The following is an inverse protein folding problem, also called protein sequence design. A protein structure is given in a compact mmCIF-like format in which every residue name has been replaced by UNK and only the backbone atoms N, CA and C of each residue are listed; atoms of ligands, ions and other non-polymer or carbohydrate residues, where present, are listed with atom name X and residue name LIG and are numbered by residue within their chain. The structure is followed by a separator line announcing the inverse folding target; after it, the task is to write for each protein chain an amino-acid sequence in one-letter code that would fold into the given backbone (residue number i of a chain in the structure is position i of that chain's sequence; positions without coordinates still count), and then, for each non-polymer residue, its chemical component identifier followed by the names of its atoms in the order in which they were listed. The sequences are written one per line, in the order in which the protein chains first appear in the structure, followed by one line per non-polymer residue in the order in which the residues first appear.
data_IF_160452690413
#
_entry.id   IF_160452690413
#
_cell.length_a   1.000
_cell.length_b   1.000
_cell.length_c   1.000
_cell.angle_alpha   90.00
_cell.angle_beta   90.00
_cell.angle_gamma   90.00
#
_symmetry.space_group_name_H-M   'P 1'
#
loop_
_entity.id
_entity.type
_entity.pdbx_description
1 polymer ?
#
# COMPACT_ATOMS: atom_id res chain seq x y z
N UNK A 1 9.24 38.93 -26.18
CA UNK A 1 8.57 37.68 -27.15
C UNK A 1 7.98 36.98 -26.04
N UNK A 2 6.13 37.20 -26.24
CA UNK A 2 5.54 36.30 -25.34
C UNK A 2 5.07 34.98 -25.88
N UNK A 3 5.68 34.20 -24.24
CA UNK A 3 5.52 32.97 -24.61
C UNK A 3 3.79 33.32 -24.58
N UNK A 4 2.31 32.95 -25.32
CA UNK A 4 1.09 32.58 -24.79
C UNK A 4 1.56 31.02 -24.47
N UNK A 5 0.88 31.26 -22.83
CA UNK A 5 0.28 30.52 -21.99
C UNK A 5 -0.84 29.95 -22.24
N UNK A 6 -1.29 29.07 -23.34
CA UNK A 6 -2.53 28.37 -23.73
C UNK A 6 -2.51 27.50 -22.24
N UNK A 7 -3.46 27.91 -21.07
CA UNK A 7 -3.94 27.38 -20.69
C UNK A 7 -5.05 26.10 -21.00
N UNK A 8 -4.38 25.17 -21.38
CA UNK A 8 -5.06 24.10 -21.92
C UNK A 8 -6.46 23.54 -20.46
N UNK A 9 -7.68 24.64 -20.88
CA UNK A 9 -8.62 23.57 -19.91
C UNK A 9 -8.75 22.55 -20.37
N UNK A 10 -8.04 21.33 -19.79
CA UNK A 10 -8.45 19.91 -20.18
C UNK A 10 -10.14 19.70 -19.75
N UNK A 11 -11.22 19.93 -20.36
CA UNK A 11 -12.70 19.50 -19.72
C UNK A 11 -12.70 17.71 -19.45
N UNK A 12 -12.25 17.56 -18.31
CA UNK A 12 -12.36 16.39 -17.56
C UNK A 12 -13.91 16.08 -17.35
N UNK A 13 -14.42 15.82 -18.27
CA UNK A 13 -15.99 14.83 -18.62
C UNK A 13 -15.30 13.15 -17.85
N UNK A 14 -15.21 13.16 -16.86
CA UNK A 14 -16.18 12.08 -15.48
C UNK A 14 -16.40 10.97 -16.27
N UNK A 15 -15.04 9.82 -15.89
CA UNK A 15 -15.37 8.47 -15.40
C UNK A 15 -14.93 8.02 -13.93
N UNK A 16 -13.75 9.03 -13.63
CA UNK A 16 -13.36 8.45 -12.29
C UNK A 16 -13.71 9.96 -10.97
N UNK A 17 -14.63 9.56 -10.96
CA UNK A 17 -15.01 10.81 -9.35
C UNK A 17 -14.77 9.98 -7.79
N UNK A 18 -13.69 10.18 -7.48
CA UNK A 18 -13.58 9.50 -6.61
C UNK A 18 -14.35 10.27 -5.05
N UNK A 19 -14.80 11.02 -5.23
CA UNK A 19 -15.80 11.80 -4.36
C UNK A 19 -17.22 11.11 -4.27
N UNK A 20 -17.73 10.75 -5.23
CA UNK A 20 -18.76 9.83 -6.05
C UNK A 20 -19.03 8.57 -5.44
N UNK A 21 -17.66 7.61 -5.70
CA UNK A 21 -17.16 6.94 -5.45
C UNK A 21 -16.90 6.17 -3.85
N UNK A 22 -16.34 7.41 -3.34
CA UNK A 22 -16.20 7.27 -1.55
C UNK A 22 -17.77 6.94 -0.88
N UNK A 23 -18.25 8.53 -1.81
CA UNK A 23 -19.96 8.69 -0.99
C UNK A 23 -20.83 7.24 -1.01
N UNK A 24 -20.74 6.96 -2.93
CA UNK A 24 -21.95 5.77 -2.81
C UNK A 24 -21.49 4.30 -2.28
N UNK A 25 -19.95 4.22 -1.80
CA UNK A 25 -19.48 2.66 -1.84
C UNK A 25 -19.43 2.88 0.02
N UNK A 26 -19.17 3.80 0.22
CA UNK A 26 -19.07 3.71 1.93
C UNK A 26 -20.31 3.15 2.84
N UNK A 27 -19.29 2.04 4.23
CA UNK A 27 -20.67 1.84 5.09
C UNK A 27 -21.26 3.06 5.48
N UNK A 28 -22.96 2.58 5.74
CA UNK A 28 -23.91 3.91 6.22
C UNK A 28 -25.01 3.83 5.80
N UNK A 29 -25.91 4.69 6.19
CA UNK A 29 -27.45 4.33 6.13
C UNK A 29 -28.30 4.66 5.07
N UNK A 30 -27.51 5.29 4.32
CA UNK A 30 -28.33 6.12 2.62
C UNK A 30 -28.44 5.19 1.59
N UNK A 31 -28.18 3.97 1.59
CA UNK A 31 -28.50 3.16 0.94
C UNK A 31 -28.81 1.85 0.71
N UNK A 32 -29.35 0.78 0.21
CA UNK A 32 -28.93 -0.15 0.59
C UNK A 32 -27.58 -1.13 0.56
N UNK A 33 -26.71 -0.58 -0.44
CA UNK A 33 -25.62 -1.07 -0.66
C UNK A 33 -25.00 -0.47 0.42
N UNK A 34 -24.82 0.26 0.95
CA UNK A 34 -24.39 1.01 2.42
C UNK A 34 -24.52 0.49 3.81
N UNK A 35 -26.35 -0.11 3.83
CA UNK A 35 -26.78 -0.77 4.83
C UNK A 35 -25.89 -2.24 4.77
N UNK A 36 -25.94 -2.66 3.70
CA UNK A 36 -24.96 -3.87 3.52
C UNK A 36 -24.12 -4.47 3.87
N UNK A 37 -23.00 -3.02 3.80
CA UNK A 37 -21.61 -2.70 4.25
C UNK A 37 -21.82 -2.51 5.55
N UNK A 38 -22.31 -2.14 5.99
CA UNK A 38 -22.16 -1.66 7.53
C UNK A 38 -22.42 -2.91 8.17
N UNK A 39 -23.51 -3.73 7.77
CA UNK A 39 -24.09 -4.88 8.28
C UNK A 39 -22.77 -5.37 8.70
N UNK A 40 -21.85 -6.00 7.41
CA UNK A 40 -20.66 -6.88 7.18
C UNK A 40 -19.73 -5.82 8.17
N UNK A 41 -19.48 -5.07 7.88
CA UNK A 41 -18.47 -3.92 9.27
C UNK A 41 -18.65 -4.48 10.79
N UNK A 42 -19.94 -4.40 11.30
CA UNK A 42 -20.46 -5.01 12.27
C UNK A 42 -20.09 -6.61 12.76
N UNK A 43 -19.66 -7.07 11.56
CA UNK A 43 -19.47 -8.50 11.24
C UNK A 43 -17.59 -9.10 11.37
N UNK A 44 -17.39 -8.51 10.31
CA UNK A 44 -15.62 -8.25 10.66
C UNK A 44 -15.00 -7.76 11.55
N UNK A 45 -15.58 -6.30 11.68
CA UNK A 45 -14.84 -5.87 12.56
C UNK A 45 -14.23 -6.77 14.13
N UNK A 46 -15.40 -7.27 14.36
CA UNK A 46 -14.63 -8.11 15.72
C UNK A 46 -14.40 -9.63 15.57
N UNK A 47 -13.90 -9.84 14.34
CA UNK A 47 -13.47 -11.07 13.79
C UNK A 47 -11.89 -10.55 13.66
N UNK A 48 -11.70 -9.55 13.13
CA UNK A 48 -10.52 -8.83 12.72
C UNK A 48 -9.83 -8.33 14.29
N UNK A 49 -10.25 -8.33 15.25
CA UNK A 49 -10.11 -7.64 16.55
C UNK A 49 -9.44 -8.87 17.24
N UNK A 50 -10.47 -10.04 17.19
CA UNK A 50 -10.16 -11.60 17.98
C UNK A 50 -8.64 -12.06 16.94
N UNK A 51 -8.40 -11.47 15.79
CA UNK A 51 -7.94 -12.10 15.39
C UNK A 51 -6.29 -11.61 15.09
N UNK A 52 -6.39 -10.53 15.40
CA UNK A 52 -5.05 -9.53 15.33
C UNK A 52 -4.40 -10.17 17.15
N UNK A 53 -5.50 -10.22 18.21
CA UNK A 53 -4.96 -10.45 19.33
C UNK A 53 -4.63 -12.18 19.61
N UNK A 54 -4.95 -12.70 18.85
CA UNK A 54 -4.23 -14.61 18.14
C UNK A 54 -3.14 -14.10 18.05
N UNK A 55 -2.53 -13.61 16.87
CA UNK A 55 -1.48 -13.12 16.33
C UNK A 55 -0.48 -12.04 17.13
N UNK A 56 -0.84 -11.53 18.11
CA UNK A 56 -0.51 -10.53 19.17
C UNK A 56 0.32 -9.97 18.30
N UNK A 57 -0.74 -9.02 17.30
CA UNK A 57 -0.64 -7.82 15.97
C UNK A 57 -1.44 -6.73 17.15
N UNK A 58 -2.32 -6.91 17.44
CA UNK A 58 -2.94 -5.75 18.12
C UNK A 58 -2.30 -5.29 19.92
N UNK A 59 -0.89 -5.09 19.39
CA UNK A 59 0.14 -4.38 20.36
C UNK A 59 -0.14 -3.25 20.94
N UNK A 60 -0.54 -2.87 22.54
CA UNK A 60 -0.46 -1.41 22.35
C UNK A 60 0.68 -0.03 22.28
N UNK A 61 1.77 -0.88 21.94
CA UNK A 61 2.57 -0.04 21.83
C UNK A 61 3.65 -0.40 20.79
N UNK A 62 3.28 -0.34 19.26
CA UNK A 62 4.30 -1.30 18.29
C UNK A 62 5.29 -0.22 17.92
N UNK A 63 5.81 0.81 18.21
CA UNK A 63 6.91 1.76 18.39
C UNK A 63 7.12 2.72 18.76
N UNK A 64 8.22 2.87 19.34
CA UNK A 64 8.93 4.03 19.83
C UNK A 64 8.75 5.15 19.26
N UNK A 65 8.94 5.08 17.43
CA UNK A 65 9.29 6.06 16.96
C UNK A 65 7.87 6.15 16.14
N UNK A 66 6.82 5.57 15.98
CA UNK A 66 5.25 6.03 15.65
C UNK A 66 4.30 6.10 17.08
N UNK A 67 4.71 5.94 18.39
CA UNK A 67 4.18 6.07 19.34
C UNK A 67 2.99 4.62 19.38
N UNK A 68 1.86 4.70 20.94
CA UNK A 68 0.71 3.80 20.93
C UNK A 68 -0.45 3.86 20.04
N UNK A 69 -0.32 4.47 19.74
CA UNK A 69 -1.92 4.62 18.50
C UNK A 69 -1.91 3.70 17.12
N UNK A 70 -1.26 3.49 17.00
CA UNK A 70 -1.36 2.54 15.62
C UNK A 70 -2.00 1.39 15.52
N UNK A 71 -1.71 0.68 16.63
CA UNK A 71 -2.72 -0.34 16.51
C UNK A 71 -4.11 -0.62 16.85
N UNK A 72 -4.33 0.08 17.85
CA UNK A 72 -5.99 0.42 18.13
C UNK A 72 -6.61 1.06 16.80
N UNK A 73 -6.18 1.87 16.05
CA UNK A 73 -7.02 3.23 15.42
C UNK A 73 -7.46 2.43 14.15
N UNK A 74 -6.51 1.10 13.47
CA UNK A 74 -6.27 0.79 12.42
C UNK A 74 -6.70 0.04 12.02
N UNK A 75 -7.50 -1.45 13.24
CA UNK A 75 -8.18 -2.27 13.13
C UNK A 75 -9.89 -2.33 12.44
N UNK A 76 -9.62 -1.01 12.90
CA UNK A 76 -11.05 -0.63 11.98
C UNK A 76 -11.11 0.30 10.62
N UNK A 77 -9.86 0.50 10.70
CA UNK A 77 -9.67 1.28 8.84
C UNK A 77 -9.38 0.16 8.10
N UNK A 78 -9.08 -1.01 8.43
CA UNK A 78 -8.64 -1.93 7.97
C UNK A 78 -9.76 -3.21 7.71
N UNK A 79 -11.15 -3.04 8.48
CA UNK A 79 -11.78 -3.74 8.44
C UNK A 79 -13.28 -2.86 7.70
N UNK A 80 -13.15 -1.33 7.66
CA UNK A 80 -13.42 -0.80 6.85
C UNK A 80 -13.01 -0.95 5.19
N UNK A 81 -12.21 -0.82 4.99
CA UNK A 81 -11.18 -1.48 3.68
C UNK A 81 -11.74 -2.64 2.92
N UNK A 82 -11.98 -3.83 3.75
CA UNK A 82 -12.08 -5.10 3.21
C UNK A 82 -12.98 -5.27 3.51
N UNK A 83 -14.44 -4.54 3.76
CA UNK A 83 -15.61 -4.15 3.07
C UNK A 83 -15.92 -3.60 1.72
N UNK A 84 -15.19 -2.39 1.68
CA UNK A 84 -15.35 -1.36 0.74
C UNK A 84 -15.03 -2.08 -0.49
N UNK A 85 -13.45 -2.29 -0.46
CA UNK A 85 -12.89 -3.68 -1.47
C UNK A 85 -13.60 -4.32 -2.40
N UNK A 86 -15.05 -5.15 -1.76
CA UNK A 86 -15.36 -6.28 -2.64
C UNK A 86 -16.68 -5.40 -3.33
N UNK A 87 -16.66 -6.07 -4.32
CA UNK A 87 -17.60 -5.74 -4.72
C UNK A 87 -19.15 -5.94 -4.59
N UNK A 88 -19.29 -7.97 -4.63
CA UNK A 88 -20.58 -8.15 -4.10
C UNK A 88 -20.37 -8.02 -2.53
N UNK A 89 -21.40 -8.60 -1.41
CA UNK A 89 -21.23 -8.46 -0.32
C UNK A 89 -20.40 -9.70 -0.19
N UNK A 90 -19.42 -10.06 0.14
CA UNK A 90 -18.82 -11.28 0.54
C UNK A 90 -18.06 -11.76 1.82
N UNK A 91 -18.17 -12.09 2.66
CA UNK A 91 -17.80 -11.92 4.09
C UNK A 91 -16.51 -12.62 4.19
N UNK A 92 -15.90 -13.89 3.94
CA UNK A 92 -14.62 -14.63 3.40
C UNK A 92 -13.49 -13.92 3.05
N UNK A 93 -13.89 -12.73 1.99
CA UNK A 93 -12.80 -12.21 1.00
C UNK A 93 -12.94 -11.04 1.52
N UNK A 94 -14.26 -10.45 2.53
CA UNK A 94 -14.02 -8.83 3.40
C UNK A 94 -12.97 -9.09 4.42
N UNK A 95 -13.28 -9.99 5.01
CA UNK A 95 -11.99 -10.26 5.93
C UNK A 95 -10.52 -11.15 5.77
N UNK A 96 -11.01 -11.66 4.93
CA UNK A 96 -9.23 -11.61 4.18
C UNK A 96 -8.54 -10.68 3.77
N UNK A 97 -9.44 -9.72 3.45
CA UNK A 97 -8.70 -7.98 2.83
C UNK A 97 -8.62 -7.42 3.68
N UNK A 98 -9.66 -7.35 5.16
CA UNK A 98 -8.96 -6.82 6.20
C UNK A 98 -8.05 -7.54 7.20
N UNK A 99 -7.74 -8.27 7.15
CA UNK A 99 -6.61 -9.20 7.96
C UNK A 99 -5.41 -8.60 6.96
N UNK A 100 -5.34 -8.85 5.59
CA UNK A 100 -4.10 -8.69 4.58
C UNK A 100 -3.36 -7.05 4.66
N UNK A 101 -4.82 -5.94 5.11
CA UNK A 101 -4.87 -4.76 4.95
C UNK A 101 -4.47 -4.60 6.42
N UNK A 102 -4.49 -5.11 7.31
CA UNK A 102 -3.92 -4.85 8.90
C UNK A 102 -2.60 -5.82 8.83
N UNK A 103 -2.17 -6.35 8.62
CA UNK A 103 -1.37 -7.48 8.26
C UNK A 103 0.14 -6.54 7.42
N UNK A 104 -0.44 -5.79 6.88
CA UNK A 104 0.56 -5.24 5.81
C UNK A 104 1.14 -3.56 6.78
N UNK A 105 0.23 -3.08 7.31
CA UNK A 105 0.64 -1.94 8.66
C UNK A 105 1.34 -2.69 9.53
N UNK A 106 1.68 -4.30 9.86
CA UNK A 106 2.22 -4.66 10.97
C UNK A 106 3.86 -4.74 10.39
N UNK A 107 3.65 -5.06 9.35
CA UNK A 107 4.63 -5.50 8.19
C UNK A 107 5.42 -3.84 7.75
N UNK A 108 4.62 -3.18 7.11
CA UNK A 108 5.41 -1.77 6.76
C UNK A 108 6.25 -1.28 8.08
N UNK A 109 5.24 -1.05 9.31
CA UNK A 109 6.01 -0.60 10.59
C UNK A 109 6.93 -1.38 10.71
N UNK A 110 7.26 -2.76 10.93
CA UNK A 110 8.36 -3.26 11.34
C UNK A 110 9.61 -3.48 10.31
N UNK A 111 9.20 -3.30 8.93
CA UNK A 111 10.49 -2.57 8.30
C UNK A 111 10.71 -1.68 8.46
N UNK A 112 10.27 -0.39 8.49
CA UNK A 112 10.36 1.05 8.62
C UNK A 112 11.31 1.24 9.82
N UNK A 113 11.06 0.12 11.09
CA UNK A 113 11.91 0.60 12.21
C UNK A 113 13.06 0.05 12.49
N UNK A 114 13.54 -1.02 10.89
CA UNK A 114 14.95 -1.45 10.89
C UNK A 114 16.03 -0.36 11.50
N UNK A 115 16.93 -0.29 12.11
CA UNK A 115 18.00 0.62 12.50
C UNK A 115 19.03 0.49 11.74
N UNK A 116 19.13 -0.46 10.79
CA UNK A 116 20.71 -0.75 10.09
C UNK A 116 19.98 -1.58 8.71
N UNK A 117 20.99 -1.38 7.95
CA UNK A 117 20.74 -2.36 6.94
C UNK A 117 20.64 -4.01 7.11
N UNK A 118 21.78 -4.29 8.22
CA UNK A 118 21.41 -5.67 8.53
C UNK A 118 20.00 -6.26 9.47
N UNK A 119 19.63 -5.35 9.86
CA UNK A 119 18.66 -5.76 10.65
C UNK A 119 16.88 -5.95 9.68
N UNK A 120 17.46 -4.96 8.63
CA UNK A 120 16.17 -4.58 7.87
C UNK A 120 16.30 -6.24 6.79
N UNK A 121 17.49 -6.34 6.53
CA UNK A 121 17.81 -7.97 5.87
C UNK A 121 17.41 -9.33 6.65
N UNK A 122 17.68 -9.23 7.58
CA UNK A 122 17.21 -10.09 8.68
C UNK A 122 15.66 -10.38 8.87
N UNK A 123 14.74 -8.88 9.13
CA UNK A 123 13.41 -8.65 9.24
C UNK A 123 12.65 -9.83 8.15
N UNK A 124 13.29 -8.92 6.71
CA UNK A 124 12.69 -9.05 5.14
C UNK A 124 12.65 -10.82 5.39
N UNK A 125 13.95 -11.42 5.97
CA UNK A 125 14.17 -12.57 5.37
C UNK A 125 12.85 -13.60 6.65
N UNK A 126 12.70 -13.01 8.12
CA UNK A 126 11.99 -13.60 8.38
C UNK A 126 10.46 -13.64 8.02
N UNK A 127 10.07 -12.27 7.63
CA UNK A 127 8.65 -11.71 7.12
C UNK A 127 8.66 -12.79 5.96
N UNK A 128 9.40 -13.14 4.61
CA UNK A 128 9.41 -14.10 3.75
C UNK A 128 9.46 -15.33 3.92
N UNK A 129 9.55 -16.20 5.25
CA UNK A 129 10.21 -17.30 5.32
C UNK A 129 8.62 -18.48 5.12
N UNK A 130 7.38 -18.27 5.32
CA UNK A 130 6.85 -18.61 4.75
C UNK A 130 6.47 -19.83 3.21
N UNK A 131 7.32 -19.01 2.46
CA UNK A 131 7.70 -18.83 1.04
C UNK A 131 8.84 -19.44 0.68
N UNK A 132 9.85 -19.27 1.60
CA UNK A 132 11.14 -19.65 1.56
C UNK A 132 11.26 -20.26 0.42
N UNK A 133 11.12 -21.87 0.21
CA UNK A 133 11.35 -22.41 -1.25
C UNK A 133 10.31 -22.42 -2.17
N UNK A 134 9.03 -21.99 -1.95
CA UNK A 134 8.63 -21.66 -2.91
C UNK A 134 9.55 -20.29 -4.46
N UNK A 135 10.06 -19.05 -3.56
CA UNK A 135 10.54 -18.29 -3.95
C UNK A 135 12.28 -18.54 -4.46
N UNK A 136 12.71 -19.74 -4.15
CA UNK A 136 14.15 -20.60 -4.66
C UNK A 136 13.69 -21.61 -5.67
N UNK A 137 12.62 -22.08 -5.90
CA UNK A 137 12.27 -22.87 -6.86
C UNK A 137 12.05 -22.06 -8.16
N UNK A 138 11.35 -20.83 -7.59
CA UNK A 138 10.46 -19.77 -8.58
C UNK A 138 12.32 -18.80 -9.13
N UNK A 139 13.54 -19.00 -8.90
CA UNK A 139 14.95 -18.37 -8.95
C UNK A 139 14.48 -16.35 -8.86
N UNK A 140 13.41 -16.55 -7.69
CA UNK A 140 12.88 -15.42 -7.48
C UNK A 140 14.00 -14.97 -6.06
N UNK A 141 14.24 -15.85 -5.31
CA UNK A 141 15.19 -15.59 -4.01
C UNK A 141 16.57 -16.27 -4.20
N UNK A 142 17.18 -15.66 -4.86
CA UNK A 142 18.96 -15.73 -5.19
C UNK A 142 20.00 -14.96 -4.00
N UNK A 143 19.65 -15.28 -2.42
CA UNK A 143 20.45 -14.72 -1.28
C UNK A 143 21.47 -15.23 -1.21
N UNK A 144 22.52 -15.69 -2.07
CA UNK A 144 23.29 -16.51 -1.67
C UNK A 144 25.06 -16.09 -1.24
N UNK A 145 24.65 -14.70 -1.76
CA UNK A 145 26.43 -13.76 -1.36
C UNK A 145 26.56 -13.52 -0.01
N UNK A 146 25.31 -12.72 0.91
CA UNK A 146 25.54 -11.53 2.08
C UNK A 146 25.26 -12.12 3.01
N UNK A 147 24.44 -13.04 3.50
CA UNK A 147 24.07 -13.53 5.14
C UNK A 147 25.10 -14.64 5.77
N UNK A 148 26.03 -13.91 5.58
CA UNK A 148 26.91 -14.59 6.72
C UNK A 148 26.09 -13.83 8.61
N UNK A 149 25.69 -14.32 9.33
CA UNK A 149 25.57 -13.88 10.57
C UNK A 149 24.07 -12.78 10.68
N UNK A 150 22.94 -13.89 10.67
CA UNK A 150 21.73 -13.24 11.43
C UNK A 150 22.16 -13.49 13.16
N UNK A 151 22.13 -12.36 13.66
CA UNK A 151 22.12 -12.78 15.44
C UNK A 151 21.22 -13.57 15.35
N UNK A 152 21.30 -14.71 16.50
CA UNK A 152 20.72 -15.22 17.12
C UNK A 152 19.75 -14.43 18.61
N UNK A 153 18.78 -14.32 17.83
CA UNK A 153 17.53 -13.85 18.92
C UNK A 153 16.20 -14.22 18.86
N UNK A 154 16.38 -15.22 20.67
CA UNK A 154 14.48 -15.38 21.17
C UNK A 154 13.54 -16.24 19.91
N UNK A 155 12.79 -17.30 20.45
CA UNK A 155 11.78 -18.27 19.88
C UNK A 155 10.36 -17.42 19.71
N UNK A 156 10.66 -16.36 20.22
CA UNK A 156 9.25 -15.16 20.05
C UNK A 156 9.39 -13.80 19.23
N UNK A 157 9.90 -13.62 18.28
CA UNK A 157 10.17 -12.33 17.66
C UNK A 157 9.24 -11.63 17.03
N UNK A 158 8.48 -10.63 17.08
CA UNK A 158 7.56 -9.94 16.37
C UNK A 158 7.34 -10.27 15.05
N UNK A 159 8.63 -10.82 14.31
CA UNK A 159 9.09 -10.60 12.83
C UNK A 159 8.12 -12.11 12.57
N UNK A 160 8.80 -12.86 13.36
CA UNK A 160 8.21 -14.16 13.48
C UNK A 160 6.31 -14.55 13.20
N UNK A 161 5.75 -13.67 14.20
CA UNK A 161 4.37 -13.33 14.10
C UNK A 161 4.14 -13.03 13.05
N UNK A 162 4.10 -11.88 12.09
CA UNK A 162 4.28 -11.21 11.29
C UNK A 162 3.96 -12.28 9.93
N UNK A 163 5.30 -12.89 9.93
CA UNK A 163 5.09 -14.45 8.97
C UNK A 163 4.23 -15.53 9.16
N UNK A 164 3.74 -16.20 10.76
CA UNK A 164 2.66 -16.98 10.99
C UNK A 164 1.53 -16.58 10.92
N UNK A 165 0.92 -15.09 10.71
CA UNK A 165 -0.14 -14.12 10.46
C UNK A 165 -0.07 -14.33 9.29
N UNK A 166 1.05 -13.96 7.95
CA UNK A 166 1.11 -14.35 6.52
C UNK A 166 0.62 -15.75 6.19
N UNK A 167 0.95 -16.74 6.71
CA UNK A 167 0.80 -18.29 6.58
C UNK A 167 -0.55 -18.30 7.06
N UNK A 168 -1.52 -18.24 8.18
CA UNK A 168 -3.05 -18.21 8.06
C UNK A 168 -3.51 -17.40 6.97
N UNK A 169 -2.94 -16.47 6.33
CA UNK A 169 -3.82 -15.40 5.48
C UNK A 169 -3.88 -16.10 4.06
N UNK A 170 -2.28 -16.42 3.89
CA UNK A 170 -2.22 -17.67 2.92
C UNK A 170 -3.21 -18.51 2.56
N UNK A 171 -2.67 -19.56 4.06
CA UNK A 171 -4.23 -20.24 3.98
C UNK A 171 -5.81 -20.44 3.88
N UNK A 172 -6.11 -19.22 4.17
CA UNK A 172 -7.49 -18.82 4.09
C UNK A 172 -7.68 -18.49 2.59
N UNK A 173 -6.43 -17.83 1.85
CA UNK A 173 -6.86 -17.44 0.60
C UNK A 173 -6.81 -18.58 -0.37
N UNK A 174 -6.05 -19.94 0.39
CA UNK A 174 -5.89 -21.25 -0.59
C UNK A 174 -6.99 -21.82 -0.67
N UNK A 175 -8.11 -22.13 0.56
CA UNK A 175 -9.07 -22.82 1.15
C UNK A 175 -10.51 -21.83 0.31
N UNK A 176 -10.46 -20.64 -0.08
CA UNK A 176 -11.35 -19.94 -0.73
C UNK A 176 -11.23 -20.55 -2.16
N UNK A 177 -9.75 -20.04 -2.88
CA UNK A 177 -9.39 -20.71 -4.45
C UNK A 177 -9.82 -22.04 -4.64
N UNK A 178 -9.58 -22.52 -3.32
CA UNK A 178 -10.19 -24.26 -3.65
C UNK A 178 -11.41 -24.97 -3.81
N UNK A 179 -12.12 -24.10 -2.84
CA UNK A 179 -13.75 -24.20 -3.47
C UNK A 179 -14.65 -23.55 -4.23
N UNK A 180 -14.05 -23.06 -5.26
CA UNK A 180 -14.25 -22.36 -6.09
C UNK A 180 -13.85 -22.29 -7.83
N UNK A 181 -12.25 -22.54 -7.58
CA UNK A 181 -12.01 -22.81 -8.63
C UNK A 181 -11.26 -24.16 -9.08
N UNK A 182 -10.95 -24.12 -10.45
CA UNK A 182 -10.42 -24.88 -10.95
C UNK A 182 -8.55 -25.02 -10.74
N UNK A 183 -8.20 -26.38 -10.58
CA UNK A 183 -6.25 -26.37 -10.46
C UNK A 183 -6.11 -25.45 -11.04
N UNK A 184 -5.59 -25.04 -12.19
CA UNK A 184 -4.85 -24.30 -13.25
C UNK A 184 -4.94 -22.91 -12.67
N UNK A 185 -6.46 -22.33 -12.67
CA UNK A 185 -6.74 -20.88 -12.22
C UNK A 185 -6.57 -20.70 -10.66
N UNK A 186 -6.40 -21.60 -9.84
CA UNK A 186 -5.99 -22.10 -8.46
C UNK A 186 -4.63 -21.64 -8.45
N UNK A 187 -3.54 -22.22 -9.00
CA UNK A 187 -2.15 -22.31 -9.38
C UNK A 187 -1.71 -20.81 -9.85
N UNK A 188 -2.60 -20.05 -10.48
CA UNK A 188 -2.20 -18.81 -10.80
C UNK A 188 -2.38 -17.79 -10.08
N UNK A 189 -3.39 -17.84 -9.48
CA UNK A 189 -3.86 -17.19 -8.22
C UNK A 189 -2.69 -16.98 -7.34
N UNK A 190 -2.80 -18.44 -6.53
CA UNK A 190 -1.62 -18.38 -5.59
C UNK A 190 0.02 -18.26 -6.06
N UNK A 191 0.11 -18.74 -7.31
CA UNK A 191 1.34 -17.70 -7.53
C UNK A 191 1.69 -16.11 -8.24
N UNK A 192 0.53 -15.45 -8.34
CA UNK A 192 0.51 -14.13 -8.17
C UNK A 192 0.85 -13.46 -6.38
N UNK A 193 -0.31 -14.29 -6.01
CA UNK A 193 -0.20 -13.76 -4.43
C UNK A 193 1.26 -14.18 -3.87
N UNK A 194 1.81 -14.87 -3.76
CA UNK A 194 2.94 -15.07 -3.92
C UNK A 194 4.45 -14.18 -4.38
N UNK A 195 4.19 -13.85 -5.96
CA UNK A 195 4.82 -12.79 -6.62
C UNK A 195 4.79 -11.80 -5.72
N UNK A 196 3.32 -11.06 -5.88
CA UNK A 196 3.00 -9.89 -5.43
C UNK A 196 3.76 -9.46 -3.77
N UNK A 197 3.19 -10.24 -3.38
CA UNK A 197 3.96 -10.69 -1.64
C UNK A 197 5.36 -10.14 -1.98
N UNK A 198 6.38 -10.54 -2.71
CA UNK A 198 7.52 -10.96 -2.36
C UNK A 198 8.13 -9.48 -3.68
N UNK A 199 8.00 -8.83 -4.20
CA UNK A 199 7.82 -7.26 -4.97
C UNK A 199 7.39 -6.63 -3.93
N UNK A 200 6.55 -6.27 -3.50
CA UNK A 200 6.18 -5.69 -2.05
C UNK A 200 7.31 -5.17 -0.96
N UNK A 201 7.50 -6.49 -0.51
CA UNK A 201 8.89 -6.90 1.02
C UNK A 201 10.32 -6.37 -0.21
N UNK A 202 10.56 -6.75 -1.21
CA UNK A 202 11.68 -6.25 -2.15
C UNK A 202 11.66 -4.56 -1.99
N UNK A 203 10.81 -4.09 -2.49
CA UNK A 203 10.34 -2.50 -3.02
C UNK A 203 10.63 -1.83 -1.64
N UNK A 204 9.79 -2.41 -0.16
CA UNK A 204 9.67 -1.80 0.89
C UNK A 204 11.26 -1.92 1.33
N UNK A 205 12.06 -2.76 1.43
CA UNK A 205 13.23 -3.16 1.74
C UNK A 205 14.46 -2.12 1.19
N UNK A 206 13.90 -1.58 -0.38
CA UNK A 206 14.96 -1.19 -1.33
C UNK A 206 14.55 0.03 -0.28
N UNK A 207 13.15 0.85 -0.25
CA UNK A 207 12.97 2.36 0.03
C UNK A 207 13.25 2.25 1.64
N UNK A 208 13.71 1.76 2.40
CA UNK A 208 14.11 1.79 3.78
C UNK A 208 15.57 1.77 3.45
N UNK A 209 15.95 1.11 2.80
CA UNK A 209 17.42 0.78 2.50
C UNK A 209 17.82 1.89 1.81
N UNK A 210 16.94 2.69 1.49
CA UNK A 210 17.86 4.06 0.85
C UNK A 210 17.65 5.41 1.39
N UNK A 211 16.35 4.81 2.66
CA UNK A 211 16.36 6.01 3.52
C UNK A 211 17.06 6.16 4.92
N UNK A 212 17.96 4.70 5.00
CA UNK A 212 19.23 4.33 5.75
C UNK A 212 20.17 5.44 5.43
N UNK A 213 20.79 5.61 3.84
CA UNK A 213 21.46 5.61 3.46
C UNK A 213 21.75 7.69 3.34
N UNK A 214 20.17 7.69 2.73
CA UNK A 214 19.59 9.54 3.07
C UNK A 214 20.33 10.01 4.28
N UNK A 215 19.73 9.21 5.66
CA UNK A 215 20.06 9.86 6.99
C UNK A 215 21.76 9.94 7.33
N UNK A 216 22.54 8.62 6.67
CA UNK A 216 24.11 9.08 6.43
C UNK A 216 24.73 10.11 6.01
N UNK A 217 24.01 9.92 4.70
CA UNK A 217 23.91 11.56 4.04
C UNK A 217 24.38 12.98 4.69
N UNK A 218 23.41 13.01 5.62
CA UNK A 218 23.36 14.47 6.23
C UNK A 218 24.19 14.76 6.68
N UNK A 219 25.14 13.53 7.63
CA UNK A 219 26.06 13.53 8.23
C UNK A 219 27.15 13.50 7.64
N UNK A 220 27.39 13.12 6.51
CA UNK A 220 29.02 12.91 6.20
C UNK A 220 29.22 13.97 4.67
N UNK A 221 28.93 14.78 4.24
CA UNK A 221 28.98 16.26 3.86
C UNK A 221 29.81 16.05 2.33
N UNK A 222 29.52 15.46 1.47
CA UNK A 222 30.25 15.02 0.58
C UNK A 222 29.22 14.13 -0.34
N UNK A 223 28.76 14.97 -1.60
CA UNK A 223 27.98 13.84 -2.91
C UNK A 223 28.36 12.83 -3.36
N UNK A 224 27.97 11.73 -2.73
CA UNK A 224 27.75 10.95 -3.87
C UNK A 224 26.28 10.65 -3.97
N UNK A 225 25.58 11.27 -4.95
CA UNK A 225 24.27 11.61 -5.58
C UNK A 225 23.90 10.05 -5.45
N UNK A 226 22.55 9.92 -3.99
CA UNK A 226 21.29 9.65 -4.42
C UNK A 226 20.39 10.03 -5.70
N UNK A 227 21.04 10.15 -6.65
CA UNK A 227 20.48 10.32 -7.82
C UNK A 227 19.22 9.53 -8.13
N UNK A 228 18.15 9.64 -6.88
CA UNK A 228 16.75 8.86 -7.78
C UNK A 228 16.05 10.19 -8.04
N UNK A 229 15.84 9.57 -9.30
CA UNK A 229 14.83 10.02 -10.02
C UNK A 229 13.16 10.37 -9.87
N UNK A 230 13.08 11.55 -9.80
CA UNK A 230 10.99 11.53 -9.81
C UNK A 230 10.28 10.06 -9.91
N UNK A 231 10.90 9.59 -11.34
CA UNK A 231 10.31 8.67 -12.33
C UNK A 231 10.27 7.74 -11.71
N UNK A 232 11.74 7.29 -11.57
CA UNK A 232 12.37 5.73 -10.87
C UNK A 232 11.93 6.06 -9.13
N UNK A 233 11.44 6.94 -8.40
CA UNK A 233 10.82 6.65 -7.13
C UNK A 233 9.25 6.51 -7.42
N UNK A 234 8.69 7.11 -8.13
CA UNK A 234 7.08 6.28 -8.22
C UNK A 234 6.91 4.98 -9.04
N UNK A 235 8.02 4.83 -10.31
CA UNK A 235 7.66 3.36 -10.46
C UNK A 235 8.22 2.48 -9.80
N UNK A 236 9.22 2.80 -8.49
CA UNK A 236 9.17 1.82 -7.21
C UNK A 236 8.23 1.83 -5.99
N UNK A 237 7.75 3.36 -5.66
CA UNK A 237 6.97 3.39 -4.51
C UNK A 237 5.71 3.15 -4.84
N UNK A 238 5.12 3.31 -6.28
CA UNK A 238 3.77 2.22 -6.07
C UNK A 238 3.62 0.91 -5.81
N UNK A 239 4.95 0.13 -5.53
CA UNK A 239 4.67 -0.84 -5.35
C UNK A 239 4.49 -1.10 -3.67
N UNK A 240 5.13 -0.36 -2.97
CA UNK A 240 5.56 0.01 -1.52
C UNK A 240 3.66 0.25 -1.14
N UNK A 241 3.13 0.99 -2.04
CA UNK A 241 1.65 1.25 -1.06
C UNK A 241 0.74 -0.07 -1.79
N UNK A 242 1.27 -1.24 -1.65
CA UNK A 242 0.94 -2.58 -1.58
C UNK A 242 -0.46 -2.64 -2.49
N UNK A 243 -0.52 -1.57 -3.51
CA UNK A 243 -2.53 -2.15 -3.86
C UNK A 243 -2.42 -3.19 -4.61
N UNK A 244 -1.60 -3.21 -5.53
CA UNK A 244 -1.25 -4.81 -6.30
C UNK A 244 -1.42 -5.86 -5.64
N UNK A 245 -0.74 -5.46 -4.43
CA UNK A 245 -0.79 -7.19 -3.68
C UNK A 245 -2.12 -7.54 -3.17
N UNK A 246 -2.79 -6.47 -2.60
CA UNK A 246 -4.33 -6.25 -2.02
C UNK A 246 -4.72 -6.91 -2.63
N UNK A 247 -4.49 -6.57 -4.23
CA UNK A 247 -5.50 -6.57 -5.47
C UNK A 247 -5.93 -8.19 -5.68
N UNK A 248 -4.35 -8.59 -5.18
CA UNK A 248 -4.08 -10.34 -6.01
C UNK A 248 -5.00 -11.36 -5.39
N UNK A 249 -5.58 -11.54 -4.53
CA UNK A 249 -6.84 -12.31 -3.81
C UNK A 249 -7.89 -12.15 -4.77
N UNK A 250 -8.69 -10.77 -5.08
CA UNK A 250 -9.67 -10.27 -5.33
C UNK A 250 -9.42 -10.72 -6.53
N UNK A 251 -8.53 -11.10 -7.73
CA UNK A 251 -8.66 -11.75 -9.13
C UNK A 251 -9.08 -13.22 -8.95
N UNK A 252 -8.91 -13.90 -7.98
CA UNK A 252 -9.54 -15.30 -7.51
C UNK A 252 -11.21 -15.33 -7.77
N UNK A 253 -11.56 -14.12 -7.64
CA UNK A 253 -13.02 -13.99 -8.14
C UNK A 253 -13.52 -13.54 -9.10
N UNK A 254 -12.56 -13.30 -10.27
CA UNK A 254 -12.64 -12.84 -11.87
C UNK A 254 -13.03 -14.30 -12.74
N UNK A 255 -13.67 -14.17 -13.61
CA UNK A 255 -14.46 -15.17 -14.48
C UNK A 255 -13.29 -15.72 -15.51
N UNK A 256 -12.45 -15.01 -15.48
CA UNK A 256 -10.96 -14.87 -16.35
C UNK A 256 -9.75 -14.30 -15.06
N UNK A 257 -9.49 -14.91 -14.59
CA UNK A 257 -8.45 -14.32 -13.51
C UNK A 257 -7.23 -13.71 -14.46
N UNK A 258 -6.56 -14.74 -14.90
CA UNK A 258 -5.32 -14.46 -15.90
C UNK A 258 -5.19 -13.30 -16.84
N UNK A 259 -6.76 -13.49 -17.06
CA UNK A 259 -6.58 -12.31 -18.54
C UNK A 259 -6.99 -10.49 -17.42
N UNK A 260 -7.90 -10.91 -17.04
CA UNK A 260 -8.28 -9.84 -16.24
C UNK A 260 -6.94 -8.90 -15.45
N UNK A 261 -6.25 -9.75 -14.77
CA UNK A 261 -4.95 -9.46 -13.99
C UNK A 261 -4.22 -8.36 -15.02
N UNK A 262 -4.00 -8.86 -16.47
CA UNK A 262 -3.41 -8.21 -17.82
C UNK A 262 -4.09 -7.05 -18.07
N UNK A 263 -5.79 -7.23 -18.15
CA UNK A 263 -5.85 -5.84 -18.70
C UNK A 263 -5.91 -4.85 -17.44
N UNK A 264 -5.82 -4.99 -16.00
CA UNK A 264 -5.64 -4.22 -15.04
C UNK A 264 -4.31 -3.48 -14.71
N UNK A 265 -3.64 -4.16 -15.56
CA UNK A 265 -1.93 -3.81 -15.01
C UNK A 265 -1.48 -2.54 -14.76
N UNK A 266 -2.21 -2.03 -15.97
CA UNK A 266 -1.73 -0.57 -16.16
C UNK A 266 -2.44 0.84 -15.64
N UNK A 267 -4.01 0.03 -15.15
CA UNK A 267 -4.93 0.94 -14.06
C UNK A 267 -4.23 0.50 -12.90
N UNK A 268 -3.92 -0.23 -12.62
CA UNK A 268 -3.54 -0.64 -11.29
C UNK A 268 -1.93 -0.05 -11.09
N UNK A 269 -0.80 0.34 -12.16
CA UNK A 269 0.28 1.02 -11.99
C UNK A 269 0.04 2.52 -11.86
N UNK A 270 -0.78 3.56 -12.82
CA UNK A 270 -1.07 4.65 -12.86
C UNK A 270 -1.83 4.81 -10.68
N UNK A 271 -2.89 3.79 -10.59
CA UNK A 271 -3.25 3.89 -9.10
C UNK A 271 -2.41 4.27 -8.15
N UNK A 272 -1.17 2.98 -8.00
CA UNK A 272 -0.40 3.05 -7.08
C UNK A 272 0.52 4.18 -7.50
N UNK A 273 0.79 4.90 -8.26
CA UNK A 273 1.37 6.12 -8.21
C UNK A 273 0.96 7.50 -7.61
N UNK A 274 -0.87 7.25 -7.80
CA UNK A 274 -1.80 8.14 -7.05
C UNK A 274 -1.25 7.99 -5.63
N UNK A 275 -1.70 6.60 -5.17
CA UNK A 275 -1.83 6.76 -3.79
C UNK A 275 -0.58 7.07 -3.20
N UNK A 276 0.57 6.81 -3.92
CA UNK A 276 1.72 7.20 -3.13
C UNK A 276 2.24 8.36 -3.10
N UNK A 277 1.66 9.49 -4.23
CA UNK A 277 1.40 11.18 -4.17
C UNK A 277 0.68 11.54 -3.07
N UNK A 278 -0.52 10.87 -3.39
CA UNK A 278 -1.50 11.23 -2.09
C UNK A 278 -0.92 10.70 -0.68
N UNK A 279 -0.24 9.82 -0.75
CA UNK A 279 0.19 9.75 1.07
C UNK A 279 1.40 11.00 1.18
N UNK A 280 2.22 11.13 -0.35
CA UNK A 280 3.60 12.09 0.15
C UNK A 280 3.21 13.41 0.35
N UNK A 281 2.26 13.85 0.01
CA UNK A 281 1.47 15.52 -0.11
C UNK A 281 1.08 15.54 1.16
N UNK A 282 0.07 14.25 1.84
CA UNK A 282 -0.09 14.53 3.65
C UNK A 282 0.96 14.04 4.52
N UNK A 283 1.79 13.38 3.75
CA UNK A 283 3.13 13.05 5.03
C UNK A 283 3.84 13.56 5.22
N UNK A 284 4.46 14.77 3.77
CA UNK A 284 5.54 15.12 3.67
C UNK A 284 6.61 15.81 4.49
N UNK A 285 5.96 16.61 6.02
CA UNK A 285 6.50 17.77 6.62
C UNK A 285 7.04 15.90 7.48
N UNK A 286 6.58 15.38 7.94
CA UNK A 286 6.76 14.66 9.12
C UNK A 286 7.85 13.38 8.69
N UNK A 287 7.45 13.18 7.44
CA UNK A 287 8.60 12.01 7.03
C UNK A 287 9.71 12.64 6.33
N UNK A 288 10.03 14.06 6.27
CA UNK A 288 11.28 14.69 5.95
C UNK A 288 11.90 14.86 7.28
N UNK A 289 11.25 15.32 8.45
CA UNK A 289 11.98 15.21 10.17
C UNK A 289 12.11 14.21 10.40
N UNK A 290 11.30 12.70 10.00
CA UNK A 290 12.27 11.44 10.06
C UNK A 290 13.38 10.76 9.05
N UNK A 291 13.99 12.22 8.12
CA UNK A 291 14.78 11.54 7.19
C UNK A 291 14.38 10.59 6.54
N UNK A 292 13.52 10.62 6.16
CA UNK A 292 12.84 9.54 4.96
C UNK A 292 12.76 10.29 3.18
N UNK A 293 13.45 9.39 2.56
CA UNK A 293 13.19 9.93 1.02
C UNK A 293 11.33 9.64 1.25
N UNK A 294 10.66 10.81 0.28
CA UNK A 294 9.69 11.17 -0.41
C UNK A 294 9.55 12.08 -1.42
N UNK A 295 8.21 11.97 -2.30
CA UNK A 295 8.52 12.74 -3.44
C UNK A 295 8.64 14.21 -3.44
N UNK A 296 8.21 14.70 -2.13
CA UNK A 296 8.68 15.88 -1.92
C UNK A 296 10.24 16.44 -1.74
N UNK A 297 10.36 15.47 -1.48
CA UNK A 297 12.05 15.69 -0.49
C UNK A 297 13.20 15.85 -1.82
N UNK A 298 12.51 15.36 -2.91
CA UNK A 298 13.42 14.39 -4.46
C UNK A 298 13.00 16.12 -5.53
N UNK A 299 11.69 16.46 -5.23
CA UNK A 299 11.28 17.01 -6.23
C UNK A 299 12.04 19.01 -5.87
N UNK A 300 12.08 19.07 -4.21
CA UNK A 300 12.90 20.44 -3.40
C UNK A 300 14.60 20.00 -4.06
N UNK A 301 14.95 18.73 -4.22
CA UNK A 301 16.58 18.87 -4.60
C UNK A 301 16.62 18.85 -6.11
N UNK A 302 15.62 18.55 -6.86
CA UNK A 302 15.33 19.09 -8.71
C UNK A 302 15.26 20.46 -8.63
N UNK A 303 14.68 21.12 -7.84
CA UNK A 303 14.30 22.38 -7.68
C UNK A 303 15.97 23.45 -7.62
N UNK A 304 16.63 22.74 -7.19
CA UNK A 304 17.76 23.25 -6.28
C UNK A 304 17.93 23.61 -4.97
N UNK A 305 16.77 23.44 -3.94
CA UNK A 305 16.81 23.05 -2.58
C UNK A 305 17.31 22.25 -1.87
N UNK A 306 17.90 22.90 -0.40
CA UNK A 306 18.25 21.36 0.39
C UNK A 306 17.01 20.45 0.63
N UNK A 307 17.42 19.45 0.47
CA UNK A 307 16.01 18.49 1.09
C UNK A 307 15.82 18.19 2.25
N UNK A 308 17.33 18.97 3.16
CA UNK A 308 17.67 18.04 4.58
C UNK A 308 17.33 19.44 5.48
N UNK A 309 16.62 21.06 4.49
CA UNK A 309 16.52 22.25 5.09
C UNK A 309 15.25 22.11 6.04
N UNK A 310 15.07 22.64 7.22
CA UNK A 310 13.80 22.32 8.23
C UNK A 310 13.11 23.88 7.29
N UNK A 311 12.12 22.94 6.92
CA UNK A 311 11.03 23.73 6.36
C UNK A 311 9.63 23.44 6.84
N UNK A 312 8.43 24.60 6.93
CA UNK A 312 7.04 24.83 6.95
C UNK A 312 6.16 24.52 5.89
N UNK A 313 4.81 24.42 6.19
CA UNK A 313 4.44 24.16 4.94
C UNK A 313 4.12 25.95 4.09
N UNK A 314 4.54 26.91 4.92
CA UNK A 314 4.18 28.25 4.65
C UNK A 314 5.71 28.67 3.61
N UNK A 315 6.65 27.94 3.73
CA UNK A 315 7.97 27.68 3.15
C UNK A 315 7.67 28.03 1.34
N UNK A 316 8.14 29.02 0.91
CA UNK A 316 8.31 29.19 -0.56
C UNK A 316 8.70 27.76 -1.76
N UNK A 317 9.72 26.95 -1.06
CA UNK A 317 10.38 25.81 -1.94
C UNK A 317 9.31 24.86 -1.65
N UNK A 318 8.68 24.85 -0.27
CA UNK A 318 7.47 23.51 0.21
C UNK A 318 6.88 23.78 -1.04
N UNK A 319 5.80 24.95 -0.91
CA UNK A 319 4.51 25.46 -1.40
C UNK A 319 4.74 25.36 -3.01
N UNK A 320 5.86 24.72 -3.57
CA UNK A 320 6.28 25.00 -5.01
C UNK A 320 6.62 23.81 -5.13
N UNK A 321 7.09 23.29 -4.48
CA UNK A 321 7.11 21.32 -4.88
C UNK A 321 5.93 20.98 -5.07
N UNK A 322 5.17 20.70 -3.82
CA UNK A 322 3.65 20.66 -3.36
C UNK A 322 2.95 20.77 -4.88
N UNK A 323 3.33 21.78 -5.48
CA UNK A 323 2.02 22.69 -6.41
C UNK A 323 2.81 21.48 -7.41
N UNK A 324 3.99 21.32 -7.56
CA UNK A 324 4.47 20.45 -8.52
C UNK A 324 4.11 19.14 -8.46
N UNK A 325 4.29 18.47 -7.34
CA UNK A 325 3.47 17.44 -7.02
C UNK A 325 1.86 16.51 -6.92
N UNK A 326 1.15 18.06 -7.11
CA UNK A 326 -0.46 18.54 -7.64
C UNK A 326 -0.37 17.85 -8.90
N UNK A 327 0.52 18.49 -9.63
CA UNK A 327 -0.04 18.91 -11.38
C UNK A 327 0.56 17.55 -11.58
N UNK A 328 1.94 17.12 -11.14
CA UNK A 328 1.78 15.27 -10.92
C UNK A 328 0.98 14.35 -11.06
N UNK A 329 0.23 14.43 -9.80
CA UNK A 329 -0.84 13.31 -9.53
C UNK A 329 -2.06 13.67 -10.44
N UNK A 330 -2.62 15.31 -10.85
CA UNK A 330 -3.26 15.42 -12.27
C UNK A 330 -2.97 14.35 -13.37
N UNK A 331 -1.50 14.83 -14.08
CA UNK A 331 -1.62 13.80 -14.75
C UNK A 331 -1.52 12.38 -14.44
N UNK A 332 -1.20 11.57 -13.17
CA UNK A 332 -1.39 10.35 -13.24
C UNK A 332 -3.34 10.00 -13.10
N UNK A 333 -3.38 10.68 -12.49
CA UNK A 333 -5.37 10.78 -12.36
C UNK A 333 -5.78 10.79 -13.92
N UNK A 334 -5.35 11.48 -14.94
CA UNK A 334 -5.43 11.51 -16.38
C UNK A 334 -5.61 9.91 -16.82
N UNK A 335 -4.45 9.60 -16.74
CA UNK A 335 -3.32 7.99 -17.46
C UNK A 335 -4.54 6.92 -16.28
N UNK A 336 -5.02 7.56 -15.58
CA UNK A 336 -5.54 6.37 -14.69
C UNK A 336 -7.01 6.33 -15.19
N UNK A 337 -7.71 7.86 -15.57
CA UNK A 337 -8.98 7.52 -16.54
C UNK A 337 -9.06 6.97 -17.46
N UNK A 338 -7.73 7.28 -18.55
CA UNK A 338 -7.83 6.74 -19.31
C UNK A 338 -7.69 5.06 -19.24
N UNK A 339 -7.08 4.57 -18.65
CA UNK A 339 -6.98 2.87 -18.50
C UNK A 339 -8.87 2.29 -17.87
N UNK A 340 -8.94 2.91 -16.81
CA UNK A 340 -10.53 2.57 -16.81
C UNK A 340 -11.59 2.59 -17.81
N UNK A 341 -11.43 3.23 -19.05
CA UNK A 341 -12.27 3.18 -20.05
C UNK A 341 -12.25 2.17 -20.90
N UNK A 342 -10.93 1.15 -20.86
CA UNK A 342 -10.59 0.11 -21.74
C UNK A 342 -10.90 -0.97 -20.92
N UNK A 343 -11.10 -1.01 -19.58
CA UNK A 343 -11.61 -2.33 -18.67
C UNK A 343 -13.27 -2.39 -18.83
N UNK A 344 -13.41 -3.63 -18.50
CA UNK A 344 -15.44 -3.70 -18.35
C UNK A 344 -15.38 -3.07 -17.10
N UNK A 345 -17.07 -2.95 -17.45
CA UNK A 345 -17.79 -2.15 -16.84
C UNK A 345 -18.09 -2.02 -15.23
N UNK A 346 -17.90 -3.91 -14.72
CA UNK A 346 -17.67 -4.33 -13.46
C UNK A 346 -17.05 -5.97 -13.47
N UNK A 347 -17.14 -5.77 -12.48
CA UNK A 347 -15.74 -7.04 -12.40
C UNK A 347 -15.47 -6.94 -10.84
N UNK A 348 -14.99 -8.29 -9.95
CA UNK A 348 -14.63 -7.91 -8.17
C UNK A 348 -12.52 -6.96 -8.28
N UNK A 349 -12.40 -7.34 -9.76
CA UNK A 349 -10.89 -6.84 -9.33
C UNK A 349 -10.63 -5.06 -10.02
N UNK A 350 -11.33 -5.25 -11.17
CA UNK A 350 -11.87 -3.26 -11.50
C UNK A 350 -12.77 -2.75 -10.47
N UNK A 351 -13.24 -2.98 -9.58
CA UNK A 351 -14.07 -2.43 -8.35
C UNK A 351 -12.83 -2.38 -7.32
N UNK A 352 -12.25 -3.17 -6.99
CA UNK A 352 -11.15 -3.27 -6.18
C UNK A 352 -10.15 -2.48 -6.44
N UNK A 353 -9.77 -2.17 -7.93
CA UNK A 353 -8.91 -1.10 -8.04
C UNK A 353 -9.30 0.26 -8.09
N UNK A 354 -11.25 0.58 -8.58
CA UNK A 354 -11.23 2.21 -8.42
C UNK A 354 -11.82 2.81 -7.03
N UNK A 355 -12.02 1.28 -5.79
CA UNK A 355 -12.13 1.57 -4.69
C UNK A 355 -10.53 2.05 -3.87
N UNK A 356 -9.65 1.19 -4.19
CA UNK A 356 -8.18 1.72 -3.29
C UNK A 356 -8.05 2.62 -3.93
N UNK A 357 -8.14 3.35 -4.75
CA UNK A 357 -7.26 4.81 -5.12
C UNK A 357 -8.46 5.80 -4.88
N UNK A 358 -9.69 5.69 -4.94
CA UNK A 358 -10.54 6.49 -4.27
C UNK A 358 -10.60 6.47 -2.76
N UNK A 359 -10.59 5.64 -2.05
CA UNK A 359 -10.75 5.50 -0.18
C UNK A 359 -9.14 6.25 -0.03
N UNK A 360 -7.77 5.60 -0.66
CA UNK A 360 -6.93 6.25 -0.54
C UNK A 360 -6.15 7.99 -0.62
N UNK A 361 -7.22 8.71 -1.59
CA UNK A 361 -7.12 9.86 -1.90
C UNK A 361 -7.89 10.36 -0.73
N UNK A 362 -8.95 9.79 -0.51
CA UNK A 362 -9.97 10.41 0.22
C UNK A 362 -9.16 10.41 2.25
N UNK A 363 -8.10 9.26 2.07
CA UNK A 363 -8.32 9.07 3.69
C UNK A 363 -6.84 9.96 3.57
N UNK A 364 -5.83 10.28 2.94
CA UNK A 364 -4.92 11.24 2.79
C UNK A 364 -5.64 12.66 2.72
N UNK A 365 -6.98 12.99 2.05
CA UNK A 365 -7.27 14.33 1.76
C UNK A 365 -7.95 14.11 3.47
N UNK A 366 -8.30 13.48 4.30
CA UNK A 366 -9.89 14.02 5.21
C UNK A 366 -9.06 12.98 6.52
N UNK A 367 -7.94 11.93 6.55
CA UNK A 367 -8.19 11.29 7.98
C UNK A 367 -8.70 10.04 7.41
N UNK A 368 -8.27 9.38 8.98
CA UNK A 368 -8.50 7.77 8.17
C UNK A 368 -10.23 7.23 8.84
N UNK A 369 -10.97 6.78 8.41
CA UNK A 369 -12.09 6.56 7.92
C UNK A 369 -12.57 5.43 8.95
N UNK A 370 -13.88 5.91 9.92
CA UNK A 370 -14.35 5.28 10.60
C UNK A 370 -15.87 4.94 10.00
N UNK A 371 -16.38 3.68 10.80
CA UNK A 371 -18.06 4.01 10.62
C UNK A 371 -18.79 4.29 11.25
N UNK A 372 -19.77 5.38 11.14
CA UNK A 372 -20.63 5.98 11.90
C UNK A 372 -21.91 4.79 12.65
N UNK A 373 -21.47 4.15 13.47
CA UNK A 373 -22.07 2.92 14.58
C UNK A 373 -23.16 3.61 14.89
N UNK A 374 -24.52 3.81 14.54
CA UNK A 374 -25.53 4.24 15.53
C UNK A 374 -25.84 3.46 16.92
N UNK A 375 -25.81 4.52 17.54
CA UNK A 375 -25.68 4.26 18.73
C UNK A 375 -27.15 3.73 19.47
#
# INVERSE_FOLDING_TARGET
MAMKNKVVTINISEIFDWRAVVQQHKPGQHSELQRQRLSMYQRVLPELEKWSTIFDLNIAEWSPIYGYDLAKGRVKSCAYYGICGVESIDYDLSLLLAKLCFWLYAMDIRLDESPSISYLDARAMEIMSPFKEQLIEQGILNFTSDLLAVPNKEDNSIDRRIAQALSEIYLSFKQLCHTRLSSSVQEFCLSNFVKEFTAVVKAMHWERKHSLLFQQFDRLGSGQDLQITLEEYLELARITTCYRFVASPVVAFETTPSSTWIQCEEAMRYGGRIVRLANDLATALREMEEGKINAVSIVLRDLGFNPFATYSLESPEIREALRLLKEQMEVELIQFNQQLKALPLSGPLVHNVVINVAFAIAMYEKGDFEAEVPY
#
